data_IF_562344152622
#
_entry.id   IF_562344152622
#
_cell.length_a   1.000
_cell.length_b   1.000
_cell.length_c   1.000
_cell.angle_alpha   90.00
_cell.angle_beta   90.00
_cell.angle_gamma   90.00
#
_symmetry.space_group_name_H-M   'P 1'
#
loop_
_entity.id
_entity.type
_entity.pdbx_description
1 polymer ?
#
# COMPACT_ATOMS: atom_id res chain seq x y z
N UNK A 1 15.86 -27.50 24.20
CA UNK A 1 15.56 -26.59 24.64
C UNK A 1 15.54 -25.50 22.95
N UNK A 2 13.87 -24.86 22.27
CA UNK A 2 14.60 -24.03 21.63
C UNK A 2 14.27 -22.92 21.94
N UNK A 3 15.71 -21.93 21.74
CA UNK A 3 15.98 -20.87 21.99
C UNK A 3 14.99 -20.25 21.15
N UNK A 4 14.57 -19.24 21.96
CA UNK A 4 13.80 -18.39 21.45
C UNK A 4 14.62 -16.90 20.72
N UNK A 5 15.21 -17.21 19.26
CA UNK A 5 16.21 -16.37 19.25
C UNK A 5 14.99 -14.99 18.52
N UNK A 6 15.45 -13.77 19.40
CA UNK A 6 14.85 -12.51 18.83
C UNK A 6 15.29 -12.12 17.50
N UNK A 7 14.20 -12.12 16.40
CA UNK A 7 14.22 -11.34 15.03
C UNK A 7 14.56 -9.72 15.29
N UNK A 8 14.22 -9.34 16.21
CA UNK A 8 14.28 -7.99 16.65
C UNK A 8 14.91 -7.35 17.78
N UNK A 9 15.86 -6.14 18.11
CA UNK A 9 16.47 -5.82 18.70
C UNK A 9 16.91 -4.57 18.84
N UNK A 10 16.73 -3.33 19.83
CA UNK A 10 16.90 -1.75 19.57
C UNK A 10 17.57 -0.87 20.25
N UNK A 11 19.01 -0.29 19.88
CA UNK A 11 20.09 0.73 20.60
C UNK A 11 19.70 1.89 20.99
N UNK A 12 19.63 2.38 21.83
CA UNK A 12 19.10 3.66 22.29
C UNK A 12 20.47 4.31 21.85
N UNK A 13 20.85 5.83 21.42
CA UNK A 13 21.53 6.91 20.95
C UNK A 13 22.82 5.82 21.55
N UNK A 14 23.27 5.48 22.53
CA UNK A 14 24.82 5.43 23.13
C UNK A 14 25.11 3.53 22.58
N UNK A 15 24.27 3.10 22.18
CA UNK A 15 23.99 1.80 22.16
C UNK A 15 25.23 1.15 20.71
N UNK A 16 25.22 2.01 19.50
CA UNK A 16 25.94 1.75 18.51
C UNK A 16 26.93 2.76 17.87
N UNK A 17 27.51 2.39 16.94
CA UNK A 17 27.85 3.43 15.81
C UNK A 17 28.44 3.29 14.93
N UNK A 18 28.09 4.51 13.92
CA UNK A 18 27.99 3.68 12.35
C UNK A 18 29.17 4.39 11.67
N UNK A 19 29.88 3.24 10.52
CA UNK A 19 31.04 3.44 10.18
C UNK A 19 30.91 3.29 8.48
N UNK A 20 31.51 3.37 7.81
CA UNK A 20 31.15 3.48 6.38
C UNK A 20 30.93 2.28 6.19
N UNK A 21 31.62 1.02 6.36
CA UNK A 21 30.96 -0.43 5.74
C UNK A 21 30.83 -1.16 7.05
N UNK A 22 30.49 -0.79 8.20
CA UNK A 22 30.15 -1.55 9.48
C UNK A 22 29.45 -0.67 10.01
N UNK A 23 28.82 -1.31 11.69
CA UNK A 23 28.02 -0.61 12.72
C UNK A 23 28.40 -1.29 13.90
N UNK A 24 29.12 -0.82 14.82
CA UNK A 24 29.74 -1.42 16.31
C UNK A 24 28.48 -1.32 16.82
N UNK A 25 28.01 -2.63 17.57
CA UNK A 25 26.56 -2.49 18.32
C UNK A 25 27.11 -2.72 19.82
N UNK A 26 27.22 -2.50 20.74
CA UNK A 26 27.24 -2.63 21.93
C UNK A 26 26.84 -4.47 22.12
N UNK A 27 27.63 -5.23 23.18
CA UNK A 27 27.73 -6.64 23.63
C UNK A 27 27.54 -7.64 22.41
N UNK A 28 27.98 -7.20 21.13
CA UNK A 28 27.65 -7.70 19.97
C UNK A 28 29.11 -7.57 19.28
N UNK A 29 29.91 -6.16 19.18
CA UNK A 29 31.12 -5.88 18.55
C UNK A 29 30.66 -5.14 17.13
N UNK A 30 31.81 -5.50 15.85
CA UNK A 30 31.64 -4.97 15.23
C UNK A 30 31.41 -6.06 13.71
N UNK A 31 29.61 -5.62 13.56
CA UNK A 31 29.20 -5.95 11.98
C UNK A 31 29.64 -4.95 10.71
N UNK A 32 29.81 -6.32 10.03
CA UNK A 32 30.06 -5.65 8.50
C UNK A 32 28.85 -5.18 8.31
N UNK A 33 28.30 -3.99 7.42
CA UNK A 33 26.93 -3.53 6.68
C UNK A 33 27.11 -2.86 5.67
N UNK A 34 26.47 -3.04 4.60
CA UNK A 34 26.11 -2.52 3.66
C UNK A 34 25.58 -0.93 4.06
N UNK A 35 26.11 0.32 4.07
CA UNK A 35 25.57 1.46 3.90
C UNK A 35 25.86 2.34 2.50
N UNK A 36 24.51 2.05 2.18
CA UNK A 36 24.08 2.48 0.43
C UNK A 36 23.72 3.71 0.36
N UNK A 37 23.74 4.63 1.62
CA UNK A 37 23.64 5.85 1.64
C UNK A 37 23.97 6.73 3.53
N UNK A 38 24.43 7.92 2.97
CA UNK A 38 24.66 8.88 4.18
C UNK A 38 23.48 9.04 4.94
N UNK A 39 23.32 8.78 6.20
CA UNK A 39 23.05 9.23 7.57
C UNK A 39 23.00 10.19 7.89
N UNK A 40 22.21 11.38 7.62
CA UNK A 40 22.39 13.01 8.36
C UNK A 40 21.05 13.16 8.93
N UNK A 41 21.39 13.89 10.01
CA UNK A 41 20.81 14.33 11.17
C UNK A 41 21.29 13.44 12.73
N UNK A 42 20.48 13.74 13.30
CA UNK A 42 20.50 13.02 14.69
C UNK A 42 20.14 11.89 15.30
N UNK A 43 20.87 11.18 15.08
CA UNK A 43 20.60 9.45 15.03
C UNK A 43 20.08 9.17 16.45
N UNK A 44 18.84 9.03 16.94
CA UNK A 44 17.96 8.47 18.53
C UNK A 44 18.28 7.03 18.58
N UNK A 45 18.21 5.78 17.85
CA UNK A 45 18.09 4.91 17.87
C UNK A 45 18.43 3.77 16.49
N UNK A 46 18.81 3.09 17.06
CA UNK A 46 19.53 1.82 15.71
C UNK A 46 18.54 0.50 16.21
N UNK A 47 17.35 0.29 15.11
CA UNK A 47 16.99 -1.13 15.47
C UNK A 47 17.57 -2.30 13.92
N UNK A 48 17.88 -3.54 14.76
CA UNK A 48 18.29 -4.39 13.95
C UNK A 48 17.37 -5.38 14.23
N UNK A 49 17.12 -5.73 12.96
CA UNK A 49 15.87 -6.91 12.28
C UNK A 49 16.14 -7.96 11.57
N UNK A 50 15.80 -8.76 11.65
CA UNK A 50 15.86 -10.06 10.71
C UNK A 50 14.43 -10.31 9.60
N UNK A 51 14.77 -9.91 8.84
CA UNK A 51 13.89 -10.21 7.38
C UNK A 51 14.01 -11.53 6.54
N UNK A 52 13.62 -12.46 6.68
CA UNK A 52 14.11 -13.70 5.99
C UNK A 52 14.99 -14.10 6.35
N UNK A 53 16.39 -14.17 5.19
CA UNK A 53 17.62 -14.52 5.68
C UNK A 53 18.63 -13.44 5.80
N UNK A 54 18.22 -12.12 5.86
CA UNK A 54 18.84 -11.13 5.38
C UNK A 54 18.94 -9.59 7.26
N UNK A 55 19.81 -9.57 7.66
CA UNK A 55 19.88 -8.63 8.64
C UNK A 55 19.29 -7.55 8.22
N UNK A 56 18.62 -6.20 8.93
CA UNK A 56 18.57 -4.86 8.78
C UNK A 56 18.86 -4.13 9.52
N UNK A 57 19.46 -2.91 9.50
CA UNK A 57 19.82 -2.00 10.23
C UNK A 57 18.64 -0.59 9.93
N UNK A 58 17.89 0.04 11.04
CA UNK A 58 17.19 1.00 10.67
C UNK A 58 17.62 1.80 11.32
N UNK A 59 17.61 3.23 11.28
CA UNK A 59 17.81 4.30 12.08
C UNK A 59 16.24 5.19 12.14
N UNK A 60 16.09 5.34 13.72
CA UNK A 60 14.94 6.47 13.27
C UNK A 60 16.47 8.23 13.85
N UNK A 61 15.67 8.86 12.94
CA UNK A 61 16.78 10.18 12.62
C UNK A 61 15.73 11.13 13.46
N UNK A 62 16.12 12.36 13.83
CA UNK A 62 15.78 13.51 14.21
C UNK A 62 16.65 14.17 12.99
N UNK A 63 15.75 15.39 12.57
CA UNK A 63 15.71 15.78 11.28
C UNK A 63 15.01 16.95 10.72
N UNK A 64 15.36 17.90 10.51
CA UNK A 64 14.47 19.28 10.48
C UNK A 64 14.04 19.15 8.69
N UNK A 65 12.71 18.96 8.96
CA UNK A 65 12.18 18.74 7.39
C UNK A 65 11.68 20.00 6.56
N UNK A 66 12.54 20.29 5.57
CA UNK A 66 12.17 21.51 4.89
C UNK A 66 11.32 21.36 3.80
N UNK A 67 10.03 22.11 3.73
CA UNK A 67 8.87 21.95 3.06
C UNK A 67 9.48 22.06 1.39
N UNK A 68 8.73 21.72 0.52
CA UNK A 68 8.71 21.95 -1.02
C UNK A 68 8.31 23.18 -1.03
N UNK A 69 8.98 24.06 -2.40
CA UNK A 69 8.03 25.05 -2.56
C UNK A 69 6.27 24.96 -2.81
N UNK A 70 5.79 26.17 -2.10
CA UNK A 70 4.55 25.93 -2.25
C UNK A 70 3.81 25.66 -3.78
N UNK A 71 2.77 25.42 -4.27
CA UNK A 71 2.30 24.84 -5.01
C UNK A 71 0.95 24.54 -4.96
N UNK A 72 -0.48 25.21 -5.80
CA UNK A 72 -1.62 25.42 -5.38
C UNK A 72 -2.12 24.43 -6.49
N UNK A 73 -1.74 23.31 -6.88
CA UNK A 73 -2.16 22.46 -7.86
C UNK A 73 -2.78 21.56 -6.93
N UNK A 74 -3.92 21.09 -7.38
CA UNK A 74 -4.83 20.40 -6.85
C UNK A 74 -5.66 18.75 -7.18
N UNK A 75 -5.58 17.57 -6.18
CA UNK A 75 -5.65 16.37 -7.17
C UNK A 75 -6.57 15.63 -6.18
N UNK A 76 -7.73 15.16 -6.87
CA UNK A 76 -8.41 13.97 -6.22
C UNK A 76 -8.15 12.84 -7.01
N UNK A 77 -7.84 10.73 -6.24
CA UNK A 77 -7.26 10.31 -6.68
C UNK A 77 -8.34 9.39 -6.05
N UNK A 78 -9.03 8.23 -7.43
CA UNK A 78 -10.22 7.01 -6.95
C UNK A 78 -9.17 5.62 -7.09
N UNK A 79 -8.84 4.94 -6.14
CA UNK A 79 -7.91 3.97 -6.27
C UNK A 79 -9.12 2.49 -6.81
N UNK A 80 -8.12 1.68 -7.51
CA UNK A 80 -9.03 0.56 -8.38
C UNK A 80 -8.42 -0.85 -8.64
N UNK A 81 -9.30 -1.70 -8.58
CA UNK A 81 -8.15 -2.72 -8.84
C UNK A 81 -8.02 -2.42 -10.65
N UNK A 82 -8.26 -2.53 -11.27
CA UNK A 82 -8.10 -2.25 -12.83
C UNK A 82 -7.11 -1.63 -13.45
N UNK A 83 -7.50 -0.42 -13.48
CA UNK A 83 -6.32 0.69 -12.84
C UNK A 83 -5.99 1.16 -11.93
N UNK A 84 -4.53 0.49 -10.95
CA UNK A 84 -4.29 1.17 -9.54
C UNK A 84 -5.11 2.63 -8.84
N UNK A 85 -5.06 3.52 -9.76
CA UNK A 85 -5.79 4.70 -9.61
C UNK A 85 -6.51 5.64 -10.77
N UNK A 86 -7.22 6.29 -10.68
CA UNK A 86 -7.69 7.30 -11.90
C UNK A 86 -7.10 8.44 -10.56
N UNK A 87 -6.96 9.83 -11.31
CA UNK A 87 -6.29 10.41 -11.14
C UNK A 87 -7.47 11.95 -11.93
N UNK A 88 -7.96 12.97 -11.02
CA UNK A 88 -8.69 13.80 -11.18
C UNK A 88 -8.77 14.65 -13.06
N UNK A 89 -7.40 14.58 -12.90
CA UNK A 89 -7.17 15.13 -14.39
C UNK A 89 -7.00 14.67 -15.43
N UNK A 90 -7.21 13.44 -15.50
CA UNK A 90 -7.55 12.37 -16.18
C UNK A 90 -6.60 11.36 -16.58
N UNK A 91 -5.42 11.65 -15.67
CA UNK A 91 -4.23 10.40 -15.68
C UNK A 91 -4.53 9.06 -15.04
N UNK A 92 -3.77 8.47 -15.40
CA UNK A 92 -3.97 6.64 -14.32
C UNK A 92 -2.96 6.52 -14.27
N UNK A 93 -3.04 5.53 -12.80
CA UNK A 93 -1.54 4.85 -12.43
C UNK A 93 -2.09 3.20 -12.79
N UNK A 94 -0.97 2.68 -13.60
CA UNK A 94 -1.47 1.05 -13.92
C UNK A 94 -1.45 0.47 -12.78
N UNK A 95 -1.92 -0.47 -12.63
CA UNK A 95 -1.79 -1.73 -11.96
C UNK A 95 -0.71 -2.73 -11.94
N UNK A 96 0.34 -3.13 -11.31
CA UNK A 96 1.21 -3.24 -11.80
C UNK A 96 1.08 -5.48 -11.65
N UNK A 97 0.01 -5.23 -10.55
CA UNK A 97 -0.21 -6.71 -10.13
C UNK A 97 0.92 -7.74 -9.84
N UNK A 98 1.69 -7.05 -8.90
CA UNK A 98 2.72 -8.33 -8.41
C UNK A 98 2.60 -9.97 -8.22
N UNK A 99 1.43 -10.04 -7.00
CA UNK A 99 1.44 -11.33 -6.63
C UNK A 99 0.51 -11.87 -7.80
N UNK A 100 0.02 -11.43 -8.44
CA UNK A 100 -0.83 -12.08 -9.60
C UNK A 100 0.28 -13.01 -10.80
N UNK A 101 0.70 -11.75 -10.98
CA UNK A 101 2.36 -12.64 -12.28
C UNK A 101 3.60 -13.23 -11.22
N UNK A 102 3.24 -13.56 -10.10
CA UNK A 102 4.11 -14.60 -9.37
C UNK A 102 3.66 -15.46 -8.57
N UNK A 103 2.17 -15.44 -8.87
CA UNK A 103 1.54 -16.48 -8.56
C UNK A 103 1.49 -17.95 -8.60
N UNK A 104 1.48 -18.47 -9.84
CA UNK A 104 2.13 -19.54 -10.59
C UNK A 104 3.56 -20.10 -9.61
N UNK A 105 4.50 -19.01 -9.85
CA UNK A 105 5.69 -19.30 -8.97
C UNK A 105 5.15 -19.59 -7.42
N UNK A 106 4.94 -19.08 -6.99
CA UNK A 106 4.73 -19.15 -5.59
C UNK A 106 3.66 -20.85 -5.48
N UNK A 107 3.01 -21.01 -5.93
CA UNK A 107 2.23 -21.90 -5.80
C UNK A 107 2.89 -23.33 -6.40
N UNK A 108 4.15 -23.28 -7.34
CA UNK A 108 5.10 -24.07 -7.53
C UNK A 108 6.27 -24.41 -6.17
N UNK A 109 6.51 -23.10 -5.79
CA UNK A 109 7.36 -23.40 -4.62
C UNK A 109 6.79 -23.83 -3.47
N UNK A 110 5.07 -24.07 -3.36
CA UNK A 110 4.77 -24.17 -1.99
C UNK A 110 4.15 -25.66 -2.18
N UNK A 111 3.80 -26.22 -3.29
CA UNK A 111 3.73 -27.47 -3.61
C UNK A 111 5.14 -28.23 -3.34
N UNK A 112 6.42 -27.83 -3.49
CA UNK A 112 7.28 -28.38 -3.66
C UNK A 112 7.78 -28.35 -2.41
N UNK A 113 7.52 -27.36 -1.35
CA UNK A 113 7.54 -27.78 0.28
C UNK A 113 6.87 -28.41 0.59
N UNK A 114 5.80 -28.96 -0.15
CA UNK A 114 4.77 -30.11 0.92
C UNK A 114 5.17 -31.01 0.96
N UNK A 115 5.87 -31.46 -0.40
CA UNK A 115 6.43 -32.69 -0.81
C UNK A 115 7.60 -33.37 0.47
N UNK A 116 8.21 -32.47 1.07
CA UNK A 116 9.25 -32.92 2.19
C UNK A 116 8.14 -33.36 3.39
N UNK A 117 8.90 -34.26 4.18
CA UNK A 117 8.79 -34.28 5.38
C UNK A 117 9.23 -33.11 6.45
N UNK A 118 8.47 -33.10 7.58
CA UNK A 118 7.74 -31.91 8.50
C UNK A 118 9.17 -31.95 8.89
N UNK A 119 9.97 -30.87 9.61
CA UNK A 119 11.07 -30.70 9.86
C UNK A 119 12.18 -31.13 9.41
N UNK A 120 12.55 -31.88 8.01
CA UNK A 120 13.80 -31.90 7.34
C UNK A 120 14.31 -30.89 6.37
N UNK A 121 15.53 -30.77 6.62
CA UNK A 121 16.75 -29.95 5.99
C UNK A 121 16.32 -29.50 4.54
N UNK A 122 15.50 -30.35 3.55
CA UNK A 122 15.12 -30.02 2.35
C UNK A 122 13.81 -29.35 2.41
N UNK A 123 12.98 -29.69 3.47
CA UNK A 123 11.90 -28.70 3.56
C UNK A 123 12.59 -27.27 4.06
N UNK A 124 13.29 -27.26 4.47
CA UNK A 124 13.56 -26.11 5.33
C UNK A 124 14.63 -25.38 4.09
N UNK A 125 15.32 -25.72 3.36
CA UNK A 125 15.31 -25.03 1.96
C UNK A 125 14.41 -24.50 1.21
N UNK A 126 13.19 -25.35 0.98
CA UNK A 126 12.23 -25.04 -0.10
C UNK A 126 11.03 -24.20 0.36
N UNK A 127 11.22 -23.67 1.77
CA UNK A 127 10.61 -22.48 2.64
C UNK A 127 11.42 -21.17 2.12
N UNK A 128 12.56 -21.59 2.36
CA UNK A 128 13.36 -20.37 1.89
C UNK A 128 13.04 -19.42 0.46
N UNK A 129 13.23 -20.62 -0.31
CA UNK A 129 12.85 -20.46 -1.88
C UNK A 129 10.92 -19.66 -2.16
N UNK A 130 10.10 -19.72 -1.13
CA UNK A 130 9.03 -19.39 -0.68
C UNK A 130 8.90 -17.94 -0.51
N UNK A 131 9.60 -18.03 0.92
CA UNK A 131 10.05 -16.91 1.51
C UNK A 131 10.90 -15.49 0.64
N UNK A 132 11.54 -15.95 -0.77
CA UNK A 132 12.34 -15.41 -1.35
C UNK A 132 11.19 -14.93 -2.60
N UNK A 133 9.97 -15.36 -3.27
CA UNK A 133 9.32 -15.09 -3.99
C UNK A 133 8.14 -13.91 -3.00
N UNK A 134 7.85 -14.38 -1.46
CA UNK A 134 7.05 -13.28 -0.87
C UNK A 134 8.29 -12.14 -0.92
N UNK A 135 9.51 -12.20 -0.75
CA UNK A 135 10.17 -10.60 -0.23
C UNK A 135 10.48 -9.78 -1.61
N UNK A 136 10.47 -10.71 -2.98
CA UNK A 136 10.29 -9.86 -4.02
C UNK A 136 9.20 -9.51 -4.39
N UNK A 137 8.12 -9.70 -4.43
CA UNK A 137 6.41 -9.29 -4.33
C UNK A 137 6.27 -8.25 -3.85
N UNK A 138 7.05 -8.16 -2.14
CA UNK A 138 6.71 -7.47 -1.09
C UNK A 138 7.46 -6.01 -1.79
N UNK A 139 8.65 -6.22 -1.81
CA UNK A 139 9.79 -4.78 -2.17
C UNK A 139 9.65 -4.22 -3.41
N UNK A 140 9.26 -5.29 -4.38
CA UNK A 140 8.54 -4.66 -5.75
C UNK A 140 7.63 -3.52 -5.61
N UNK A 141 6.00 -3.78 -4.82
CA UNK A 141 5.23 -3.15 -4.34
C UNK A 141 5.56 -2.10 -3.48
N UNK A 142 6.55 -2.00 -2.50
CA UNK A 142 7.30 -0.65 -2.03
C UNK A 142 7.67 0.06 -2.58
N UNK A 143 8.34 -0.42 -4.00
CA UNK A 143 9.06 0.30 -4.80
C UNK A 143 7.98 1.45 -5.51
N UNK A 144 7.54 0.79 -6.19
CA UNK A 144 6.08 1.17 -6.99
C UNK A 144 5.27 2.32 -6.53
N UNK A 145 4.84 1.47 -4.88
CA UNK A 145 3.90 2.72 -4.25
C UNK A 145 5.01 3.98 -3.70
N UNK A 146 6.72 4.15 -3.27
CA UNK A 146 7.21 5.12 -3.21
C UNK A 146 7.10 5.82 -4.51
N UNK A 147 7.37 5.34 -5.34
CA UNK A 147 8.04 6.00 -6.43
C UNK A 147 6.87 6.88 -7.05
N UNK A 148 5.70 6.35 -7.31
CA UNK A 148 4.18 6.90 -7.67
C UNK A 148 3.83 8.13 -6.51
N UNK A 149 3.88 7.09 -4.71
CA UNK A 149 3.22 8.48 -3.93
C UNK A 149 4.34 9.51 -4.04
N UNK A 150 6.14 9.82 -4.49
CA UNK A 150 6.62 10.80 -4.38
C UNK A 150 6.58 11.59 -6.00
N UNK A 151 6.49 11.23 -6.95
CA UNK A 151 5.60 11.84 -8.23
C UNK A 151 4.56 12.72 -7.81
N UNK A 152 3.46 12.15 -7.12
CA UNK A 152 1.99 12.46 -6.74
C UNK A 152 2.91 13.98 -5.53
N UNK A 153 3.13 14.02 -4.73
CA UNK A 153 3.70 14.59 -3.86
C UNK A 153 4.33 16.05 -4.27
N UNK A 154 5.47 15.27 -4.94
CA UNK A 154 6.07 16.38 -5.59
C UNK A 154 5.38 17.53 -6.43
N UNK A 155 4.63 17.22 -7.51
CA UNK A 155 3.80 17.59 -8.34
C UNK A 155 2.47 18.46 -7.82
N UNK A 156 1.46 17.59 -6.45
CA UNK A 156 0.49 18.49 -5.91
C UNK A 156 0.78 19.16 -4.71
N UNK A 157 0.14 20.19 -4.77
CA UNK A 157 0.13 21.04 -3.42
C UNK A 157 -1.23 20.33 -2.28
N UNK A 158 -2.08 20.21 -2.76
CA UNK A 158 -3.53 19.41 -2.15
C UNK A 158 -3.62 18.06 -3.22
N UNK A 159 -4.16 17.19 -2.07
CA UNK A 159 -3.95 15.63 -2.42
C UNK A 159 -4.83 14.82 -1.97
N UNK A 160 -6.57 14.79 -2.34
CA UNK A 160 -7.60 14.02 -2.13
C UNK A 160 -7.68 12.59 -2.44
N UNK A 161 -7.93 11.68 -1.34
CA UNK A 161 -8.13 10.59 -1.35
C UNK A 161 -9.34 9.80 -0.83
N UNK A 162 -9.64 8.73 -1.03
CA UNK A 162 -10.96 8.08 -0.58
C UNK A 162 -10.24 7.87 1.11
N UNK A 163 -11.55 7.26 2.10
CA UNK A 163 -11.64 7.05 3.15
C UNK A 163 -11.75 5.49 3.12
N UNK A 164 -11.11 4.55 2.43
CA UNK A 164 -11.55 3.45 2.27
C UNK A 164 -10.96 2.45 3.71
N UNK A 165 -11.88 1.72 4.09
CA UNK A 165 -11.72 0.60 4.67
C UNK A 165 -11.22 -0.83 4.17
N UNK A 166 -10.46 -0.90 4.23
CA UNK A 166 -9.72 -1.99 2.94
C UNK A 166 -9.95 -3.35 4.51
N UNK A 167 -10.17 -3.48 5.34
CA UNK A 167 -9.91 -4.68 6.45
C UNK A 167 -11.43 -4.72 6.14
N UNK A 168 -12.68 -3.95 6.26
CA UNK A 168 -13.54 -4.39 5.91
C UNK A 168 -14.26 -4.83 4.21
N UNK A 169 -13.43 -4.32 3.18
CA UNK A 169 -13.46 -5.13 2.15
C UNK A 169 -12.74 -6.15 1.67
N UNK A 170 -11.78 -6.49 2.88
CA UNK A 170 -11.15 -8.07 2.42
C UNK A 170 -11.81 -8.90 3.44
N UNK A 171 -12.86 -8.48 4.18
CA UNK A 171 -13.60 -9.80 5.23
C UNK A 171 -14.20 -10.87 4.04
N UNK A 172 -14.15 -11.86 4.73
CA UNK A 172 -14.54 -13.08 3.96
C UNK A 172 -16.70 -13.33 4.34
N UNK A 173 -17.11 -13.28 3.17
CA UNK A 173 -18.39 -13.53 3.77
C UNK A 173 -18.99 -14.64 4.45
N UNK A 174 -19.77 -14.18 5.67
CA UNK A 174 -19.81 -14.70 6.75
C UNK A 174 -21.03 -16.06 6.04
N UNK A 175 -20.90 -17.28 7.17
CA UNK A 175 -21.33 -18.42 6.80
C UNK A 175 -22.89 -18.42 6.56
N UNK A 176 -23.26 -19.24 5.69
CA UNK A 176 -25.21 -19.07 5.53
C UNK A 176 -25.12 -20.54 5.92
N UNK A 177 -25.60 -20.51 6.89
CA UNK A 177 -26.18 -22.05 7.51
C UNK A 177 -27.16 -22.79 7.09
N UNK A 178 -28.01 -23.81 6.76
CA UNK A 178 -28.67 -24.49 6.11
C UNK A 178 -29.08 -25.56 7.47
N UNK A 179 -30.44 -26.08 7.00
CA UNK A 179 -30.37 -27.42 8.43
C UNK A 179 -29.37 -28.23 8.72
N UNK A 180 -28.92 -29.13 9.51
CA UNK A 180 -28.81 -30.00 10.03
C UNK A 180 -26.94 -30.20 9.57
N UNK A 181 -26.33 -28.50 9.99
CA UNK A 181 -25.02 -28.63 9.58
C UNK A 181 -24.43 -28.29 8.21
N UNK A 182 -25.24 -28.65 7.38
CA UNK A 182 -24.67 -27.87 5.99
C UNK A 182 -24.74 -26.38 5.92
N UNK A 183 -24.33 -25.95 4.65
CA UNK A 183 -24.01 -24.60 4.17
C UNK A 183 -24.04 -24.35 2.90
N UNK A 184 -24.72 -23.30 2.72
CA UNK A 184 -25.18 -22.98 1.23
C UNK A 184 -23.96 -22.08 0.73
N UNK A 185 -24.29 -21.80 -0.55
CA UNK A 185 -22.97 -21.26 -1.29
C UNK A 185 -23.07 -19.48 -0.83
N UNK A 186 -22.02 -19.28 -0.80
CA UNK A 186 -21.69 -17.85 -0.36
C UNK A 186 -21.23 -17.16 -0.73
N UNK A 187 -20.34 -17.53 -2.09
CA UNK A 187 -19.48 -16.69 -2.63
C UNK A 187 -17.58 -16.84 -2.45
N UNK A 188 -17.77 -17.45 -1.09
CA UNK A 188 -16.15 -17.23 -0.85
C UNK A 188 -15.12 -17.18 -1.60
N UNK A 189 -15.41 -18.32 -2.71
CA UNK A 189 -14.58 -18.46 -3.72
C UNK A 189 -13.85 -17.32 -4.45
N UNK A 190 -15.22 -16.56 -5.05
CA UNK A 190 -14.91 -15.18 -5.91
C UNK A 190 -14.07 -13.84 -5.25
N UNK A 191 -14.80 -13.78 -3.43
CA UNK A 191 -14.42 -13.37 -2.68
C UNK A 191 -13.09 -13.50 -2.39
N UNK A 192 -12.52 -14.62 -2.11
CA UNK A 192 -11.30 -15.08 -2.07
C UNK A 192 -10.22 -14.38 -3.00
N UNK A 193 -10.61 -14.63 -4.12
CA UNK A 193 -10.22 -14.11 -5.85
C UNK A 193 -9.81 -12.26 -5.61
N UNK A 194 -11.00 -11.84 -5.48
CA UNK A 194 -11.41 -10.59 -4.71
C UNK A 194 -9.98 -9.46 -3.71
N UNK A 195 -10.52 -10.21 -3.29
CA UNK A 195 -9.69 -9.99 -1.94
C UNK A 195 -8.04 -10.28 -2.34
N UNK A 196 -7.13 -11.24 -2.55
CA UNK A 196 -6.07 -11.69 -3.55
C UNK A 196 -5.53 -9.82 -4.15
N UNK A 197 -6.74 -9.69 -5.02
CA UNK A 197 -6.28 -8.40 -5.78
C UNK A 197 -6.34 -6.96 -5.18
N UNK A 198 -7.47 -6.83 -4.17
CA UNK A 198 -7.58 -5.99 -2.79
C UNK A 198 -6.23 -5.95 -1.96
N UNK A 199 -6.17 -7.11 -1.68
CA UNK A 199 -4.09 -6.86 -0.84
C UNK A 199 -3.56 -6.63 -1.65
N UNK A 200 -3.14 -7.17 -2.91
CA UNK A 200 -2.20 -7.27 -3.96
C UNK A 200 -2.04 -5.56 -4.10
N UNK A 201 -2.79 -4.86 -4.19
CA UNK A 201 -2.91 -3.46 -5.18
C UNK A 201 -2.20 -2.74 -3.62
N UNK A 202 -2.53 -2.94 -2.16
CA UNK A 202 -1.84 -2.84 -1.29
C UNK A 202 -2.17 -0.82 -0.87
N UNK A 203 -3.83 -0.81 -1.14
CA UNK A 203 -3.80 0.77 -1.13
C UNK A 203 -3.87 1.80 0.29
N UNK A 204 -3.64 0.72 1.81
CA UNK A 204 -3.59 1.64 2.40
C UNK A 204 -2.01 2.25 2.64
N UNK A 205 -1.06 1.28 1.90
CA UNK A 205 0.12 1.24 2.22
C UNK A 205 0.80 2.46 1.31
N UNK A 206 -0.19 2.74 -0.18
CA UNK A 206 -0.25 3.76 -0.61
C UNK A 206 -0.89 4.69 -0.18
N UNK A 207 -1.74 5.37 0.32
CA UNK A 207 -2.48 6.16 1.71
C UNK A 207 -1.49 7.00 2.21
N UNK A 208 -0.97 6.16 3.21
CA UNK A 208 -0.06 6.12 4.26
C UNK A 208 1.50 6.49 3.51
N UNK A 209 1.65 6.31 2.68
CA UNK A 209 2.71 6.77 1.98
C UNK A 209 2.68 8.14 0.85
N UNK A 210 1.74 8.43 0.14
CA UNK A 210 1.21 9.76 0.36
C UNK A 210 0.64 11.07 1.44
N UNK A 211 -0.03 10.71 2.43
CA UNK A 211 0.41 11.46 3.77
C UNK A 211 1.22 11.88 4.88
N UNK A 212 2.37 11.35 4.61
CA UNK A 212 3.59 11.24 5.26
C UNK A 212 4.26 11.91 5.01
N UNK A 213 4.44 11.70 3.44
CA UNK A 213 5.14 12.55 2.14
C UNK A 213 4.99 13.57 2.07
N UNK A 214 3.18 13.92 1.79
CA UNK A 214 2.23 15.26 1.85
C UNK A 214 3.12 16.00 3.28
N UNK A 215 2.97 15.45 4.45
CA UNK A 215 3.32 15.89 5.91
C UNK A 215 4.62 16.43 5.75
N UNK A 216 5.62 15.52 5.58
CA UNK A 216 7.16 16.13 4.90
C UNK A 216 7.38 16.84 4.10
N UNK A 217 6.68 16.86 3.00
CA UNK A 217 6.46 18.58 2.13
C UNK A 217 5.95 19.71 2.47
N UNK A 218 5.25 19.73 3.28
CA UNK A 218 4.46 20.35 3.60
C UNK A 218 3.25 20.98 2.76
N UNK A 219 2.39 19.33 1.92
CA UNK A 219 1.88 19.56 0.95
C UNK A 219 0.37 19.29 2.08
N UNK A 220 -0.92 19.42 1.69
CA UNK A 220 -2.24 19.23 2.05
C UNK A 220 -2.58 17.58 1.76
N UNK A 221 -2.94 16.88 2.63
CA UNK A 221 -3.51 15.65 2.30
C UNK A 221 -5.32 15.52 2.96
N UNK A 222 -5.97 15.04 2.37
CA UNK A 222 -7.29 15.21 2.79
C UNK A 222 -8.04 13.47 2.43
N UNK A 223 -8.75 13.35 3.39
CA UNK A 223 -9.36 11.47 3.15
C UNK A 223 -10.74 12.39 3.03
N UNK A 224 -11.75 11.66 2.19
CA UNK A 224 -13.31 11.81 1.68
C UNK A 224 -13.85 10.56 1.94
N UNK A 225 -15.49 10.83 2.52
CA UNK A 225 -16.00 9.81 2.32
C UNK A 225 -16.22 9.31 1.12
N UNK A 226 -15.95 8.14 0.58
CA UNK A 226 -15.94 7.52 -0.55
C UNK A 226 -17.68 7.24 -1.43
N UNK A 227 -18.54 7.65 -0.13
CA UNK A 227 -20.01 7.50 -0.24
C UNK A 227 -20.82 8.21 -1.54
N UNK A 228 -21.07 7.60 -3.06
CA UNK A 228 -21.65 8.03 -4.07
C UNK A 228 -21.32 8.55 -5.06
N UNK A 229 -19.48 8.77 -4.58
CA UNK A 229 -18.12 9.39 -5.49
C UNK A 229 -18.51 8.35 -7.00
N UNK A 230 -18.61 7.62 -7.28
CA UNK A 230 -18.88 6.88 -8.62
C UNK A 230 -20.47 6.80 -8.94
N UNK A 231 -20.88 7.73 -8.47
CA UNK A 231 -22.32 7.44 -9.03
C UNK A 231 -22.94 9.24 -9.12
N UNK A 232 -22.70 9.82 -8.26
CA UNK A 232 -22.89 10.95 -8.86
C UNK A 232 -21.89 12.08 -9.60
N UNK A 233 -22.63 12.55 -10.89
CA UNK A 233 -22.15 13.34 -11.50
C UNK A 233 -21.25 15.15 -11.44
N UNK A 234 -19.95 14.37 -11.60
CA UNK A 234 -18.98 16.06 -11.06
C UNK A 234 -19.52 17.17 -11.74
N UNK A 235 -20.27 17.16 -12.78
CA UNK A 235 -20.61 18.14 -12.82
C UNK A 235 -21.74 18.97 -12.50
N UNK A 236 -23.27 18.21 -12.61
CA UNK A 236 -24.81 18.40 -12.00
C UNK A 236 -24.81 18.20 -11.06
N UNK A 237 -24.40 17.00 -10.48
CA UNK A 237 -24.74 16.56 -8.85
C UNK A 237 -25.87 15.63 -8.89
N UNK A 238 -26.61 14.92 -10.21
CA UNK A 238 -27.58 13.95 -10.66
C UNK A 238 -26.87 13.02 -10.34
N UNK A 239 -27.46 12.53 -9.47
CA UNK A 239 -26.92 10.50 -8.68
C UNK A 239 -27.74 9.59 -9.74
N UNK A 240 -27.11 8.93 -10.34
CA UNK A 240 -27.37 7.64 -11.45
C UNK A 240 -26.99 6.83 -11.04
N UNK A 241 -28.00 5.69 -10.41
CA UNK A 241 -27.76 4.08 -9.95
C UNK A 241 -26.52 3.56 -10.89
N UNK A 242 -25.72 2.64 -10.84
CA UNK A 242 -24.49 2.26 -11.52
C UNK A 242 -24.53 0.61 -10.97
N UNK A 243 -24.33 -0.14 -12.24
CA UNK A 243 -23.61 -1.75 -12.02
C UNK A 243 -22.09 -1.52 -11.36
N UNK A 244 -21.43 -2.52 -11.21
CA UNK A 244 -20.03 -2.55 -11.04
C UNK A 244 -19.27 -2.91 -12.35
N UNK A 245 -20.42 -2.94 -13.18
CA UNK A 245 -19.73 -3.65 -14.48
C UNK A 245 -19.61 -2.38 -15.17
N UNK A 246 -20.33 -1.20 -15.43
CA UNK A 246 -20.53 -0.09 -15.98
C UNK A 246 -19.39 0.95 -15.67
N UNK A 247 -18.36 0.83 -16.95
CA UNK A 247 -17.13 1.21 -16.75
C UNK A 247 -17.15 2.99 -17.20
N UNK A 248 -17.96 3.21 -17.57
CA UNK A 248 -18.46 4.83 -18.44
C UNK A 248 -19.33 5.21 -17.29
N UNK A 249 -19.67 6.92 -17.49
CA UNK A 249 -20.43 7.73 -16.93
C UNK A 249 -21.01 8.15 -18.24
N UNK A 250 -22.06 8.35 -18.28
CA UNK A 250 -22.91 9.27 -18.89
C UNK A 250 -24.34 9.75 -18.05
N UNK A 251 -24.58 10.88 -17.57
CA UNK A 251 -25.31 11.65 -17.14
C UNK A 251 -26.50 11.96 -18.08
N UNK A 252 -27.99 10.84 -17.52
CA UNK A 252 -29.11 11.54 -18.09
C UNK A 252 -29.37 12.78 -17.85
N UNK A 253 -28.78 13.73 -17.34
CA UNK A 253 -29.79 14.65 -16.97
C UNK A 253 -28.78 16.13 -17.46
N UNK A 254 -27.75 16.17 -17.64
CA UNK A 254 -26.58 17.28 -18.78
C UNK A 254 -25.83 16.18 -19.47
N UNK A 255 -25.77 15.23 -19.45
CA UNK A 255 -24.98 14.68 -21.19
C UNK A 255 -23.97 14.06 -20.72
N UNK A 256 -23.16 14.81 -19.52
CA UNK A 256 -21.61 14.65 -19.18
C UNK A 256 -21.25 13.49 -18.94
N UNK A 257 -20.13 12.94 -20.28
CA UNK A 257 -19.99 11.73 -20.76
C UNK A 257 -18.35 11.72 -20.46
N UNK A 258 -18.31 10.44 -19.56
CA UNK A 258 -16.32 10.41 -19.11
C UNK A 258 -16.37 8.71 -18.47
N UNK A 259 -15.15 8.38 -18.49
CA UNK A 259 -14.60 7.12 -17.77
C UNK A 259 -15.15 6.95 -15.68
N UNK A 260 -16.16 6.22 -15.63
CA UNK A 260 -16.65 6.64 -14.30
C UNK A 260 -15.31 6.62 -13.11
N UNK A 261 -13.68 5.94 -13.15
CA UNK A 261 -13.37 6.10 -12.41
C UNK A 261 -12.47 7.95 -12.02
N UNK A 262 -12.34 8.46 -13.56
CA UNK A 262 -12.04 9.58 -13.75
C UNK A 262 -13.34 10.46 -13.00
N UNK A 263 -14.68 10.21 -13.26
CA UNK A 263 -15.33 10.69 -12.77
C UNK A 263 -15.70 10.73 -11.16
N UNK A 264 -15.23 9.59 -10.68
CA UNK A 264 -15.37 9.93 -9.11
C UNK A 264 -13.96 10.91 -8.38
N UNK A 265 -12.63 9.99 -9.45
CA UNK A 265 -11.66 11.34 -8.72
C UNK A 265 -11.99 13.04 -9.03
N UNK A 266 -12.93 13.20 -10.00
CA UNK A 266 -13.50 14.60 -10.03
C UNK A 266 -14.12 15.22 -8.37
N UNK A 267 -14.59 13.87 -8.24
CA UNK A 267 -16.05 14.23 -7.37
C UNK A 267 -14.86 14.22 -5.81
N UNK A 268 -13.81 13.22 -5.70
CA UNK A 268 -13.10 13.20 -4.68
C UNK A 268 -12.71 14.71 -4.26
N UNK A 269 -11.68 15.31 -5.50
CA UNK A 269 -11.12 16.20 -5.28
C UNK A 269 -12.18 17.54 -5.12
N UNK A 270 -13.63 17.59 -5.68
CA UNK A 270 -14.29 18.27 -5.07
C UNK A 270 -14.91 18.34 -3.51
N UNK A 271 -15.46 17.22 -3.15
CA UNK A 271 -15.07 17.21 -1.69
C UNK A 271 -14.00 17.87 -0.60
N UNK A 272 -13.15 17.36 -1.32
CA UNK A 272 -12.17 17.48 -0.15
C UNK A 272 -11.73 19.34 -0.51
N UNK A 273 -12.16 20.00 -1.65
CA UNK A 273 -12.21 21.56 -1.75
C UNK A 273 -13.04 22.19 -0.68
N UNK A 274 -14.38 21.69 -0.78
CA UNK A 274 -15.26 21.63 -0.04
C UNK A 274 -15.03 22.04 1.25
N UNK A 275 -14.78 20.29 2.07
CA UNK A 275 -13.89 20.57 3.46
C UNK A 275 -13.18 20.95 3.29
N UNK A 276 -12.40 21.97 2.90
CA UNK A 276 -11.41 23.71 3.39
C UNK A 276 -12.15 24.60 2.90
N UNK A 277 -13.10 24.62 2.76
CA UNK A 277 -13.86 26.27 2.88
C UNK A 277 -13.32 26.59 1.76
N UNK A 278 -12.91 26.35 0.79
CA UNK A 278 -12.63 27.19 -0.43
C UNK A 278 -13.69 26.50 -1.49
N UNK A 279 -14.20 27.90 -1.99
CA UNK A 279 -15.36 27.50 -2.88
C UNK A 279 -14.57 27.37 -4.66
N UNK A 280 -14.73 26.13 -5.29
CA UNK A 280 -13.97 25.75 -6.22
C UNK A 280 -13.97 27.29 -7.41
#
# INVERSE_FOLDING_TARGET
MKGDGYDSFCYPGTGFTINTESIRLSKIGVVKAVIHRKVEGNIKTCTVKRQGQKWFATFAIETTVIPLPENDKAIGIDVGIEKFAAISDGTYIQNPRFFRKDEKALAKAQRKTEKYRKRSQERTQAKKVVSRVHERIRNRRHNFIHQESRKIVNEFGLIVVEQLNIKNMSKAPAPKPENEGQYLPNGASQKAGLNKSILDASWSMFRFALAYKAENAGRKFLEVNPAYTSQDCHSCGYRAKKKLSDRWHLCPKCGTSLDRDRNAAINILSLGIQRLGVNP
#
